data_IF_835132224941
#
_entry.id   IF_835132224941
#
_cell.length_a   1.000
_cell.length_b   1.000
_cell.length_c   1.000
_cell.angle_alpha   90.00
_cell.angle_beta   90.00
_cell.angle_gamma   90.00
#
_symmetry.space_group_name_H-M   'P 1'
#
loop_
_entity.id
_entity.type
_entity.pdbx_description
1 polymer ?
#
# COMPACT_ATOMS: atom_id res chain seq x y z
N UNK A 1 13.95 -16.44 -15.00
CA UNK A 1 12.01 -16.90 -14.70
C UNK A 1 12.17 -15.46 -13.57
N UNK A 2 11.30 -14.85 -13.59
CA UNK A 2 11.29 -13.18 -12.98
C UNK A 2 11.17 -13.57 -11.16
N UNK A 3 11.62 -13.16 -10.94
CA UNK A 3 11.62 -13.50 -9.51
C UNK A 3 10.64 -12.04 -8.88
N UNK A 4 9.64 -12.04 -8.62
CA UNK A 4 8.71 -10.86 -7.87
C UNK A 4 9.29 -10.42 -6.35
N UNK A 5 9.25 -8.85 -6.02
CA UNK A 5 9.52 -8.61 -5.00
C UNK A 5 8.09 -7.72 -4.46
N UNK A 6 7.40 -7.50 -3.62
CA UNK A 6 6.68 -6.84 -2.57
C UNK A 6 7.24 -5.65 -1.98
N UNK A 7 6.89 -4.28 -2.29
CA UNK A 7 7.22 -3.19 -1.43
C UNK A 7 6.02 -3.16 -0.54
N UNK A 8 6.23 -2.58 0.65
CA UNK A 8 5.38 -2.41 1.20
C UNK A 8 5.26 -0.44 1.85
N UNK A 9 5.09 0.59 1.31
CA UNK A 9 5.46 1.66 2.14
C UNK A 9 4.38 2.21 3.46
N UNK A 10 5.55 2.17 4.84
CA UNK A 10 4.93 2.19 5.80
C UNK A 10 5.08 3.51 6.60
N UNK A 11 3.95 4.53 6.76
CA UNK A 11 4.25 5.92 7.30
C UNK A 11 3.54 5.40 8.82
N UNK A 12 4.23 6.33 9.92
CA UNK A 12 3.65 5.97 11.31
C UNK A 12 2.03 6.76 11.35
N UNK A 13 1.68 6.70 12.74
CA UNK A 13 0.59 7.65 13.04
C UNK A 13 0.52 9.12 13.61
N UNK A 14 0.10 9.70 13.60
CA UNK A 14 -1.39 10.27 12.32
C UNK A 14 -0.75 10.44 11.66
N UNK A 15 -0.64 9.81 10.21
CA UNK A 15 -0.88 9.39 8.61
C UNK A 15 -2.23 11.10 8.76
N UNK A 16 -2.16 11.89 7.66
CA UNK A 16 -2.82 13.10 7.42
C UNK A 16 -4.57 12.23 6.96
N UNK A 17 -4.16 11.41 6.50
CA UNK A 17 -5.52 9.94 6.26
C UNK A 17 -6.06 9.73 7.58
N UNK A 18 -4.77 8.79 8.39
CA UNK A 18 -5.04 8.43 9.72
C UNK A 18 -5.84 9.07 10.78
N UNK A 19 -5.72 10.45 10.64
CA UNK A 19 -6.10 11.67 11.27
C UNK A 19 -7.46 11.76 11.45
N UNK A 20 -8.31 11.44 10.15
CA UNK A 20 -9.58 11.54 9.79
C UNK A 20 -10.59 10.49 10.96
N UNK A 21 -9.63 9.47 11.44
CA UNK A 21 -10.25 8.29 12.52
C UNK A 21 -9.86 8.67 13.74
N UNK A 22 -8.74 9.95 14.13
CA UNK A 22 -8.54 9.98 15.39
C UNK A 22 -9.55 10.19 16.26
N UNK A 23 -10.72 11.01 15.47
CA UNK A 23 -11.73 11.27 16.54
C UNK A 23 -12.43 10.34 17.36
N UNK A 24 -12.90 9.28 16.59
CA UNK A 24 -13.69 8.28 16.56
C UNK A 24 -12.61 6.67 17.11
N UNK A 25 -11.42 6.65 16.54
CA UNK A 25 -10.57 5.57 17.78
C UNK A 25 -9.78 5.96 18.97
N UNK A 26 -9.59 6.93 19.06
CA UNK A 26 -8.35 8.07 19.42
C UNK A 26 -6.94 7.30 18.88
N UNK A 27 -6.12 8.20 19.94
CA UNK A 27 -4.73 7.98 19.57
C UNK A 27 -4.42 6.13 19.64
N UNK A 28 -4.74 5.28 20.55
CA UNK A 28 -4.22 4.26 21.08
C UNK A 28 -5.04 3.14 20.10
N UNK A 29 -6.30 3.49 19.46
CA UNK A 29 -6.98 2.54 18.54
C UNK A 29 -6.39 2.78 17.13
N UNK A 30 -6.38 3.96 16.78
CA UNK A 30 -5.35 4.44 15.80
C UNK A 30 -4.27 3.59 15.26
N UNK A 31 -3.06 3.73 16.17
CA UNK A 31 -1.65 2.86 16.71
C UNK A 31 -2.05 1.45 16.52
N UNK A 32 -3.08 0.82 16.87
CA UNK A 32 -3.47 -0.69 16.88
C UNK A 32 -4.06 -1.19 15.55
N UNK A 33 -4.79 -0.29 15.16
CA UNK A 33 -5.61 -0.66 14.17
C UNK A 33 -4.35 -0.30 12.87
N UNK A 34 -3.49 0.38 13.23
CA UNK A 34 -1.88 0.84 11.73
C UNK A 34 -1.24 -0.38 12.07
N UNK A 35 -1.36 -1.11 12.97
CA UNK A 35 -0.64 -1.92 13.42
C UNK A 35 -0.87 -3.83 12.63
N UNK A 36 -2.11 -3.65 12.79
CA UNK A 36 -2.77 -4.48 12.37
C UNK A 36 -2.90 -4.80 10.66
N UNK A 37 -2.83 -3.05 10.21
CA UNK A 37 -3.12 -3.07 8.55
C UNK A 37 -1.82 -3.49 7.98
N UNK A 38 -0.42 -2.91 8.23
CA UNK A 38 0.48 -2.97 8.49
C UNK A 38 1.47 -4.78 8.47
N UNK A 39 0.64 -5.28 9.53
CA UNK A 39 1.00 -6.75 9.75
C UNK A 39 0.48 -7.57 8.53
N UNK A 40 -0.33 -7.06 8.05
CA UNK A 40 -1.85 -7.58 6.97
C UNK A 40 -1.15 -7.53 5.75
N UNK A 41 -0.27 -6.30 5.56
CA UNK A 41 0.16 -5.93 4.15
C UNK A 41 1.67 -6.30 3.95
N UNK A 42 2.50 -6.81 5.21
CA UNK A 42 3.52 -7.56 4.96
C UNK A 42 3.24 -8.91 4.94
N UNK A 43 2.75 -9.94 5.85
CA UNK A 43 1.95 -10.78 5.64
C UNK A 43 1.29 -11.33 3.54
N UNK A 44 0.58 -10.19 3.68
CA UNK A 44 0.20 -10.31 1.84
C UNK A 44 1.45 -10.17 1.01
N UNK A 45 2.32 -9.85 1.39
CA UNK A 45 4.04 -9.51 0.72
C UNK A 45 4.81 -10.18 0.69
N UNK A 46 4.65 -11.11 1.93
CA UNK A 46 5.29 -12.30 2.16
C UNK A 46 5.29 -13.29 1.46
N UNK A 47 3.70 -13.43 1.38
CA UNK A 47 2.83 -14.68 0.35
C UNK A 47 3.27 -14.44 -0.53
N UNK A 48 2.65 -12.98 -1.36
CA UNK A 48 2.91 -12.98 -2.81
C UNK A 48 4.51 -13.18 -3.06
N UNK A 49 5.89 -12.67 -2.67
CA UNK A 49 6.53 -12.97 -3.23
C UNK A 49 7.67 -13.25 -1.84
N UNK A 50 7.93 -14.85 -1.74
CA UNK A 50 8.25 -15.40 -0.43
C UNK A 50 9.94 -15.06 -0.47
N UNK A 51 10.64 -14.86 0.59
CA UNK A 51 12.20 -13.92 0.70
C UNK A 51 12.49 -12.88 0.02
N UNK A 52 11.09 -12.44 -0.56
CA UNK A 52 11.42 -11.01 -1.63
C UNK A 52 10.04 -9.84 -0.98
N UNK A 53 9.73 -9.95 0.38
CA UNK A 53 9.04 -8.94 0.87
C UNK A 53 9.71 -7.94 1.56
N UNK A 54 9.48 -6.38 0.79
CA UNK A 54 9.90 -5.62 2.08
C UNK A 54 9.35 -4.40 2.56
N UNK A 55 9.79 -3.88 3.59
CA UNK A 55 8.76 -2.97 4.29
C UNK A 55 9.38 -1.63 4.22
N UNK A 56 9.36 -0.88 3.46
CA UNK A 56 10.29 0.58 4.00
C UNK A 56 9.02 1.54 5.06
N UNK A 57 9.87 1.40 6.24
CA UNK A 57 9.09 2.59 7.12
C UNK A 57 9.81 3.63 7.49
N UNK A 58 8.67 4.90 7.08
CA UNK A 58 9.29 5.93 7.76
C UNK A 58 9.90 6.58 9.13
N UNK A 59 10.43 6.80 9.33
CA UNK A 59 11.06 7.49 11.23
C UNK A 59 10.17 7.85 12.04
N UNK A 60 10.09 7.14 12.87
CA UNK A 60 9.12 6.99 13.87
C UNK A 60 8.55 5.49 13.92
N UNK A 61 8.55 4.54 12.97
CA UNK A 61 8.01 3.16 12.87
C UNK A 61 8.02 2.03 13.08
N UNK A 62 10.03 2.36 14.46
CA UNK A 62 10.81 1.14 14.70
C UNK A 62 9.90 0.07 15.81
N UNK A 63 9.00 0.81 16.66
CA UNK A 63 8.36 -0.31 17.26
C UNK A 63 7.48 -1.15 15.97
N UNK A 64 6.61 -0.54 14.84
CA UNK A 64 5.93 -1.45 14.23
C UNK A 64 6.71 -2.34 13.57
N UNK A 65 8.26 -2.19 13.24
CA UNK A 65 9.46 -3.05 12.92
C UNK A 65 9.11 -4.51 13.14
N UNK A 66 9.20 -4.04 15.44
CA UNK A 66 9.42 -5.45 16.16
C UNK A 66 8.00 -6.64 15.89
N UNK A 67 6.50 -6.21 15.44
CA UNK A 67 5.48 -6.70 15.78
C UNK A 67 5.28 -7.52 13.88
N UNK A 68 6.96 -7.53 13.09
CA UNK A 68 6.60 -8.18 11.75
C UNK A 68 7.56 -9.22 11.92
N UNK A 69 6.83 -10.27 10.99
CA UNK A 69 7.31 -11.44 10.74
C UNK A 69 9.33 -11.46 10.61
N UNK A 70 9.99 -12.51 10.44
CA UNK A 70 11.39 -12.73 9.91
C UNK A 70 11.16 -12.94 8.72
N UNK A 71 9.60 -12.92 7.63
CA UNK A 71 9.69 -13.25 6.78
C UNK A 71 9.56 -11.80 6.25
N UNK A 72 10.09 -10.66 6.56
CA UNK A 72 9.49 -9.63 5.69
C UNK A 72 11.18 -9.10 5.87
N UNK A 73 11.85 -8.16 5.10
CA UNK A 73 12.92 -6.98 4.96
C UNK A 73 12.34 -5.89 5.24
N UNK A 74 13.01 -5.44 6.66
CA UNK A 74 12.36 -3.70 6.66
C UNK A 74 13.44 -2.97 6.85
N UNK A 75 13.90 -2.01 6.32
CA UNK A 75 14.37 -0.90 5.66
C UNK A 75 14.03 0.44 6.22
N UNK A 76 14.46 1.88 6.21
CA UNK A 76 13.97 2.88 6.66
C UNK A 76 13.69 3.61 5.58
N UNK A 77 12.72 4.32 5.40
CA UNK A 77 12.44 5.19 4.12
C UNK A 77 13.42 6.54 3.92
N UNK A 78 13.76 6.96 2.78
CA UNK A 78 14.84 8.05 3.09
C UNK A 78 13.88 8.94 3.61
N UNK A 79 14.66 10.11 3.69
CA UNK A 79 14.02 11.69 3.82
C UNK A 79 13.93 12.27 2.04
N UNK A 80 13.12 13.27 2.75
CA UNK A 80 12.29 14.09 1.90
C UNK A 80 10.35 14.18 1.37
N UNK A 81 9.85 14.35 -0.13
CA UNK A 81 9.26 14.31 -0.33
C UNK A 81 8.57 13.36 -0.58
N UNK A 82 7.06 12.49 -0.61
CA UNK A 82 6.74 10.89 -0.85
C UNK A 82 6.88 10.23 -1.79
N UNK A 83 6.91 11.01 -3.00
CA UNK A 83 7.60 10.63 -4.22
C UNK A 83 9.28 10.32 -4.32
N UNK A 84 9.81 11.13 -3.90
CA UNK A 84 10.92 11.03 -3.77
C UNK A 84 11.67 9.89 -2.54
N UNK A 85 10.88 9.47 -1.67
CA UNK A 85 10.91 8.36 -0.52
C UNK A 85 10.71 7.16 -1.28
N UNK A 86 9.13 7.14 -2.04
CA UNK A 86 9.12 6.48 -2.98
C UNK A 86 10.40 5.71 -4.18
N UNK A 87 10.65 6.80 -4.57
CA UNK A 87 11.69 6.57 -5.61
C UNK A 87 13.00 5.58 -5.15
N UNK A 88 13.56 6.03 -4.14
CA UNK A 88 14.66 5.51 -3.41
C UNK A 88 14.21 4.36 -2.80
N UNK A 89 12.80 3.75 -2.03
CA UNK A 89 12.55 1.94 -1.48
C UNK A 89 12.52 1.69 -2.91
N UNK A 90 12.03 2.03 -4.23
CA UNK A 90 11.73 0.90 -5.14
C UNK A 90 13.03 1.19 -6.01
N UNK A 91 14.12 1.89 -5.99
CA UNK A 91 15.47 1.53 -6.42
C UNK A 91 16.17 0.87 -5.46
N UNK A 92 16.13 0.96 -3.79
CA UNK A 92 16.43 -0.46 -3.13
C UNK A 92 16.38 -1.51 -3.54
N UNK A 93 14.66 -1.53 -3.86
CA UNK A 93 14.16 -3.07 -3.84
C UNK A 93 14.87 -3.66 -5.57
N UNK A 94 14.87 -2.75 -6.21
CA UNK A 94 15.47 -2.87 -7.58
C UNK A 94 16.83 -3.77 -7.82
N UNK A 95 17.62 -2.99 -6.87
CA UNK A 95 19.19 -3.02 -6.55
C UNK A 95 19.20 -4.92 -5.84
N UNK A 96 18.25 -5.19 -5.45
CA UNK A 96 18.39 -6.82 -4.87
C UNK A 96 18.24 -8.01 -6.46
N UNK A 97 18.36 -7.31 -7.64
CA UNK A 97 18.03 -8.32 -8.83
C UNK A 97 16.68 -8.84 -8.72
N UNK A 98 15.63 -8.11 -8.10
CA UNK A 98 13.97 -8.64 -8.16
C UNK A 98 13.73 -7.89 -9.48
N UNK A 99 12.52 -8.57 -9.68
CA UNK A 99 11.78 -8.02 -10.77
C UNK A 99 10.82 -8.98 -11.43
N UNK A 100 9.33 -8.61 -11.76
CA UNK A 100 9.12 -7.86 -11.61
C UNK A 100 8.47 -6.90 -9.98
N UNK A 101 8.32 -5.46 -9.80
CA UNK A 101 8.35 -4.77 -7.95
C UNK A 101 6.86 -4.66 -8.14
N UNK A 102 6.09 -5.07 -7.17
CA UNK A 102 4.74 -4.30 -6.46
C UNK A 102 5.22 -3.70 -5.35
N UNK A 103 4.64 -2.41 -5.62
CA UNK A 103 4.01 -1.73 -4.50
C UNK A 103 3.00 -0.92 -3.97
N UNK A 104 2.96 -1.43 -2.55
CA UNK A 104 1.48 -1.21 -2.17
C UNK A 104 1.13 -0.46 -0.76
N UNK A 105 0.11 0.21 -0.28
CA UNK A 105 -0.11 0.77 0.72
C UNK A 105 -0.49 -0.22 2.18
N UNK A 106 -0.57 -0.17 2.92
CA UNK A 106 -0.75 -0.76 4.28
C UNK A 106 -2.78 -0.80 4.81
N UNK A 107 -3.08 0.22 4.27
CA UNK A 107 -4.33 1.02 4.08
C UNK A 107 -5.22 -0.15 3.65
N UNK A 108 -5.01 -1.06 2.92
CA UNK A 108 -6.20 -1.70 2.45
C UNK A 108 -6.45 -3.31 2.84
N UNK A 109 -7.27 -3.47 3.69
CA UNK A 109 -7.33 -4.47 4.60
C UNK A 109 -7.81 -5.64 3.76
N UNK A 110 -8.64 -5.66 3.10
CA UNK A 110 -8.75 -6.45 1.99
C UNK A 110 -7.71 -7.08 0.94
N UNK A 111 -6.81 -6.30 0.75
CA UNK A 111 -5.55 -6.92 -0.29
C UNK A 111 -5.49 -8.80 -0.24
N UNK A 112 -5.18 -9.27 -0.84
CA UNK A 112 -5.47 -10.84 -1.32
C UNK A 112 -4.79 -11.41 -2.01
N UNK A 113 -4.80 -12.71 -2.47
CA UNK A 113 -4.70 -13.64 -3.63
C UNK A 113 -5.05 -12.93 -5.12
N UNK A 114 -5.88 -12.53 -5.47
CA UNK A 114 -6.63 -12.02 -6.15
C UNK A 114 -5.61 -11.12 -6.71
N UNK A 115 -5.37 -9.78 -6.24
CA UNK A 115 -4.79 -8.90 -6.76
C UNK A 115 -3.32 -9.04 -6.89
N UNK A 116 -2.82 -10.15 -6.02
CA UNK A 116 -1.25 -10.55 -6.65
C UNK A 116 -1.21 -11.76 -8.02
N UNK A 117 -2.03 -12.48 -7.73
CA UNK A 117 -2.53 -12.99 -9.43
C UNK A 117 -2.60 -11.92 -10.53
N UNK A 118 -3.39 -11.01 -10.42
CA UNK A 118 -3.79 -9.84 -11.58
C UNK A 118 -2.62 -9.13 -11.71
N UNK A 119 -2.05 -8.34 -10.54
CA UNK A 119 -1.01 -7.68 -11.03
C UNK A 119 0.20 -8.71 -11.55
N UNK A 120 0.90 -9.24 -10.97
CA UNK A 120 1.89 -10.71 -11.52
C UNK A 120 1.42 -11.40 -13.25
N UNK A 121 0.23 -11.10 -13.15
CA UNK A 121 -0.71 -12.09 -14.31
C UNK A 121 -0.11 -10.70 -15.55
N UNK A 122 -0.63 -9.54 -15.33
CA UNK A 122 -0.68 -8.29 -16.27
C UNK A 122 1.20 -8.29 -16.44
N UNK A 123 1.50 -8.33 -15.71
CA UNK A 123 3.27 -7.61 -15.76
C UNK A 123 3.90 -8.84 -16.74
N UNK A 124 3.21 -10.18 -16.45
CA UNK A 124 3.57 -11.04 -17.23
C UNK A 124 3.25 -11.39 -18.68
N UNK A 125 2.25 -10.80 -18.78
CA UNK A 125 1.33 -11.41 -20.02
C UNK A 125 1.11 -9.63 -20.92
N UNK A 126 2.42 -8.71 -20.65
CA UNK A 126 3.05 -7.48 -21.55
C UNK A 126 3.30 -6.75 -21.11
N UNK A 127 2.26 -6.44 -20.28
CA UNK A 127 1.79 -5.00 -19.28
C UNK A 127 3.38 -4.39 -18.97
N UNK A 128 3.88 -3.40 -18.76
CA UNK A 128 5.21 -2.51 -18.67
C UNK A 128 4.74 -2.11 -17.08
N UNK A 129 3.75 -1.73 -17.01
CA UNK A 129 2.84 -1.50 -15.28
C UNK A 129 1.45 -1.49 -15.26
N UNK A 130 1.39 -2.29 -13.75
CA UNK A 130 -0.24 -1.84 -13.22
C UNK A 130 -0.51 -1.24 -12.48
N UNK A 131 -1.47 -0.82 -12.20
CA UNK A 131 -1.97 0.36 -11.39
C UNK A 131 -2.97 -0.18 -11.00
N UNK A 132 -3.30 -0.26 -9.28
CA UNK A 132 -4.45 -0.61 -8.95
C UNK A 132 -4.83 0.82 -8.34
N UNK A 133 -5.98 1.66 -8.10
CA UNK A 133 -6.65 2.89 -8.06
C UNK A 133 -7.79 2.76 -6.66
N UNK A 134 -7.40 3.27 -5.65
CA UNK A 134 -7.97 3.32 -4.47
C UNK A 134 -9.81 3.83 -4.88
N UNK A 135 -10.60 4.06 -4.05
CA UNK A 135 -11.91 4.36 -4.29
C UNK A 135 -11.37 5.88 -4.19
N UNK A 136 -12.20 7.05 -4.18
CA UNK A 136 -11.47 8.17 -3.37
C UNK A 136 -10.16 9.07 -4.57
N UNK A 137 -9.74 7.90 -4.94
CA UNK A 137 -8.24 8.70 -6.04
C UNK A 137 -6.87 8.07 -4.88
N UNK A 138 -6.28 8.24 -5.82
CA UNK A 138 -4.65 7.42 -5.36
C UNK A 138 -4.80 5.63 -5.54
N UNK A 139 -3.14 5.65 -6.03
CA UNK A 139 -2.25 4.40 -5.77
C UNK A 139 -3.07 3.38 -4.96
N UNK A 140 -3.48 2.41 -4.33
CA UNK A 140 -3.20 1.42 -3.53
C UNK A 140 -2.09 0.44 -4.06
N UNK A 141 -1.77 0.10 -5.44
CA UNK A 141 -1.35 -0.95 -5.95
C UNK A 141 -0.28 -0.34 -7.15
N UNK A 142 1.08 -0.34 -7.39
CA UNK A 142 2.18 0.16 -8.42
C UNK A 142 2.52 -1.28 -8.67
N UNK A 143 2.41 -1.88 -10.16
CA UNK A 143 3.19 -2.75 -10.43
C UNK A 143 3.91 -2.87 -11.51
N UNK A 144 5.60 -2.94 -11.83
CA UNK A 144 6.42 -2.49 -12.39
C UNK A 144 7.34 -3.23 -13.04
N UNK A 145 8.29 -3.45 -13.99
CA UNK A 145 8.93 -4.20 -14.55
C UNK A 145 10.22 -3.47 -14.36
N UNK A 146 10.13 -2.40 -14.72
CA UNK A 146 11.51 -1.86 -14.38
C UNK A 146 10.95 -0.12 -13.71
N UNK A 147 12.10 0.21 -12.71
CA UNK A 147 11.71 1.50 -12.27
C UNK A 147 11.25 2.44 -13.05
N UNK A 148 9.94 3.35 -12.64
CA UNK A 148 9.29 4.01 -13.19
C UNK A 148 9.28 5.40 -12.66
N UNK A 149 10.78 6.21 -12.96
CA UNK A 149 10.63 7.56 -11.27
C UNK A 149 9.37 8.17 -11.82
N UNK A 150 9.05 8.75 -13.05
CA UNK A 150 7.49 9.27 -13.73
C UNK A 150 6.20 9.08 -12.75
N UNK A 151 6.26 7.60 -12.64
CA UNK A 151 4.86 7.19 -12.03
C UNK A 151 4.99 7.37 -10.55
N UNK A 152 5.77 7.66 -10.02
CA UNK A 152 5.84 7.82 -8.31
C UNK A 152 5.52 9.04 -8.07
N UNK A 153 5.47 10.12 -9.27
CA UNK A 153 4.54 11.18 -8.64
C UNK A 153 3.10 11.27 -8.94
N UNK A 154 2.79 9.94 -9.10
CA UNK A 154 1.11 9.34 -8.83
C UNK A 154 1.15 8.93 -7.57
N UNK A 155 2.03 8.19 -6.73
CA UNK A 155 1.81 7.45 -5.19
C UNK A 155 1.74 8.10 -4.56
N UNK A 156 1.75 9.78 -4.74
CA UNK A 156 1.74 10.64 -4.06
C UNK A 156 1.04 10.70 -2.62
N UNK A 157 1.28 10.00 -1.29
CA UNK A 157 0.23 9.69 0.06
C UNK A 157 -0.98 10.12 0.61
N UNK A 158 -0.97 12.02 -0.38
CA UNK A 158 -1.49 12.57 0.42
C UNK A 158 -2.78 13.40 -1.27
N UNK A 159 -2.94 12.39 -2.26
CA UNK A 159 -3.64 12.89 -3.23
C UNK A 159 -5.14 13.15 -3.40
N UNK A 160 -5.62 13.57 -3.21
CA UNK A 160 -6.95 14.57 -3.87
C UNK A 160 -6.92 13.50 -5.16
N UNK A 161 -8.38 12.28 -5.36
CA UNK A 161 -8.27 12.20 -6.67
C UNK A 161 -7.82 12.72 -8.28
N UNK A 162 -7.72 13.96 -7.56
CA UNK A 162 -8.23 14.93 -8.95
C UNK A 162 -6.61 15.40 -9.16
N UNK A 163 -5.78 15.22 -8.04
CA UNK A 163 -3.93 14.94 -8.33
C UNK A 163 -3.46 14.30 -8.76
N UNK A 164 -4.19 12.80 -8.08
CA UNK A 164 -4.11 11.31 -9.20
C UNK A 164 -4.68 11.45 -10.43
N UNK A 165 -5.29 12.40 -10.62
CA UNK A 165 -5.59 11.93 -12.03
C UNK A 165 -5.09 12.84 -12.86
N UNK A 166 -4.93 14.37 -12.17
CA UNK A 166 -3.98 14.91 -13.23
C UNK A 166 -2.25 14.34 -13.53
N UNK A 167 -1.78 14.07 -12.80
CA UNK A 167 -0.72 13.27 -12.58
C UNK A 167 -0.44 12.21 -13.18
N UNK A 168 -1.31 11.34 -13.58
CA UNK A 168 -1.93 9.96 -14.26
C UNK A 168 -1.55 10.89 -15.85
N UNK A 169 -2.93 11.75 -16.34
CA UNK A 169 -2.80 11.84 -17.18
C UNK A 169 -1.16 12.45 -17.59
N UNK A 170 -0.74 13.54 -16.91
CA UNK A 170 0.94 13.80 -17.61
C UNK A 170 1.62 12.72 -17.14
N UNK A 171 1.53 11.68 -16.99
CA UNK A 171 2.73 10.69 -16.63
C UNK A 171 2.76 9.73 -18.25
N UNK A 172 1.11 9.57 -18.41
CA UNK A 172 1.05 8.42 -19.63
C UNK A 172 0.92 8.89 -20.77
N UNK A 173 0.62 10.21 -20.83
CA UNK A 173 0.32 11.15 -22.05
C UNK A 173 1.93 11.19 -22.88
N UNK A 174 2.61 10.74 -22.38
CA UNK A 174 4.43 10.77 -22.36
C UNK A 174 5.22 9.62 -22.48
N UNK A 175 4.54 8.63 -22.02
CA UNK A 175 5.17 7.12 -21.90
C UNK A 175 4.08 6.22 -22.57
N UNK A 176 4.47 5.65 -23.80
CA UNK A 176 3.78 4.62 -24.27
C UNK A 176 4.08 3.18 -23.76
N UNK A 177 3.32 3.00 -22.64
CA UNK A 177 3.47 2.34 -21.87
C UNK A 177 2.28 0.93 -21.90
N UNK A 178 2.49 0.37 -21.95
CA UNK A 178 1.30 -0.91 -21.87
C UNK A 178 0.74 -0.83 -20.34
N UNK A 179 -0.74 -0.63 -20.29
CA UNK A 179 -1.06 -0.43 -18.59
C UNK A 179 -1.58 -1.43 -18.42
N UNK A 180 -1.62 -2.40 -17.64
CA UNK A 180 -2.34 -3.05 -16.63
C UNK A 180 -3.60 -2.43 -15.57
N UNK A 181 -4.74 -2.40 -15.82
CA UNK A 181 -5.65 -1.53 -14.49
C UNK A 181 -6.57 -3.03 -13.83
N UNK A 182 -6.32 -2.50 -12.06
CA UNK A 182 -6.72 -3.93 -11.32
C UNK A 182 -8.07 -3.20 -11.18
N UNK A 183 -9.25 -3.68 -10.38
CA UNK A 183 -10.21 -3.69 -9.86
C UNK A 183 -9.79 -2.56 -8.63
N UNK A 184 -11.01 -1.38 -8.25
CA UNK A 184 -10.91 -0.27 -7.36
C UNK A 184 -10.82 -1.35 -5.66
N UNK A 185 -10.33 -0.76 -5.02
CA UNK A 185 -10.05 -0.84 -3.48
C UNK A 185 -10.14 -0.01 -2.78
N UNK A 186 -11.33 -0.38 -1.28
CA UNK A 186 -11.28 0.86 -0.57
C UNK A 186 -10.28 0.75 0.49
N UNK A 187 -9.79 2.33 1.17
CA UNK A 187 -8.88 2.34 1.84
C UNK A 187 -9.63 2.16 2.97
N UNK A 188 -9.12 2.23 4.53
CA UNK A 188 -9.54 2.28 5.63
C UNK A 188 -9.02 3.11 6.38
N UNK A 189 -9.37 3.96 5.44
CA UNK A 189 -8.68 5.45 6.27
C UNK A 189 -9.49 6.95 6.68
N UNK A 190 -11.14 6.94 6.98
CA UNK A 190 -11.87 7.88 7.71
C UNK A 190 -13.20 6.97 7.91
N UNK A 191 -13.88 8.08 8.55
CA UNK A 191 -15.28 7.19 9.14
C UNK A 191 -16.26 6.14 8.28
N UNK A 192 -16.51 6.96 7.14
CA UNK A 192 -17.45 6.00 6.40
C UNK A 192 -16.48 4.92 5.77
N UNK A 193 -15.23 4.33 5.71
CA UNK A 193 -14.33 3.02 5.15
C UNK A 193 -14.77 2.36 6.87
N UNK A 194 -14.89 2.96 8.04
CA UNK A 194 -14.91 2.43 9.43
C UNK A 194 -16.63 1.38 8.87
N UNK A 195 -17.44 2.34 8.98
CA UNK A 195 -19.22 1.90 9.00
C UNK A 195 -18.85 0.60 7.77
N UNK A 196 -18.37 0.87 6.32
CA UNK A 196 -18.36 0.02 5.10
C UNK A 196 -17.13 -1.47 6.11
N UNK A 197 -16.52 -1.63 6.80
CA UNK A 197 -15.58 -2.28 7.32
C UNK A 197 -16.77 -3.44 7.96
N UNK A 198 -17.38 -2.95 8.95
CA UNK A 198 -18.35 -2.88 9.99
C UNK A 198 -19.15 -3.49 9.37
N UNK A 199 -19.95 -3.38 8.55
CA UNK A 199 -21.12 -3.71 7.42
C UNK A 199 -20.73 -5.03 6.86
N UNK A 200 -19.49 -4.96 6.35
CA UNK A 200 -18.76 -5.81 5.58
C UNK A 200 -19.28 -7.33 6.21
N UNK A 201 -20.03 -8.63 5.97
CA UNK A 201 -19.90 -9.81 6.12
C UNK A 201 -17.91 -10.58 6.08
N UNK A 202 -17.51 -9.98 4.83
CA UNK A 202 -16.03 -10.69 4.72
C UNK A 202 -14.53 -9.79 5.53
N UNK A 203 -15.22 -8.74 5.93
CA UNK A 203 -14.58 -7.98 7.10
C UNK A 203 -13.28 -9.13 7.43
N UNK A 204 -12.28 -8.92 7.67
CA UNK A 204 -11.02 -9.46 8.38
C UNK A 204 -10.74 -9.75 9.41
N UNK A 205 -11.20 -10.30 10.34
CA UNK A 205 -11.77 -10.73 11.79
C UNK A 205 -10.70 -9.84 12.73
N UNK A 206 -9.30 -10.10 12.53
CA UNK A 206 -8.69 -8.78 12.89
C UNK A 206 -8.77 -7.60 12.95
N UNK A 207 -9.14 -6.62 11.77
CA UNK A 207 -9.26 -5.49 11.18
C UNK A 207 -10.64 -5.16 12.39
N UNK A 208 -11.46 -6.05 12.45
CA UNK A 208 -12.77 -5.69 12.80
C UNK A 208 -12.65 -5.80 14.65
N UNK A 209 -12.15 -6.53 15.02
CA UNK A 209 -11.63 -6.65 16.43
C UNK A 209 -10.63 -5.47 16.69
N UNK A 210 -10.04 -5.04 15.83
CA UNK A 210 -9.63 -3.60 16.27
C UNK A 210 -10.32 -2.18 15.70
N UNK A 211 -11.46 -2.40 15.49
CA UNK A 211 -12.67 -1.44 15.32
C UNK A 211 -13.96 -1.57 16.18
N UNK A 212 -13.90 -2.57 17.08
CA UNK A 212 -14.48 -3.27 17.92
C UNK A 212 -14.62 -2.20 18.90
N UNK A 213 -14.29 -1.15 19.80
CA UNK A 213 -14.41 -0.04 20.50
C UNK A 213 -15.27 0.65 19.86
N UNK A 214 -15.74 0.70 18.77
CA UNK A 214 -16.20 1.87 17.63
C UNK A 214 -18.21 1.15 17.35
N UNK A 215 -17.98 -0.25 17.95
CA UNK A 215 -19.26 -0.83 17.66
C UNK A 215 -19.89 -0.96 18.80
N UNK A 216 -19.52 -0.54 19.98
CA UNK A 216 -19.94 -0.86 21.07
C UNK A 216 -20.67 0.60 21.80
N UNK A 217 -19.93 1.82 21.27
CA UNK A 217 -20.83 3.19 21.37
C UNK A 217 -22.06 3.76 20.21
N UNK A 218 -22.14 2.50 19.28
CA UNK A 218 -23.79 3.14 18.40
C UNK A 218 -24.83 2.14 18.57
#
# INVERSE_FOLDING_TARGET
>A
MFAPAVLVMAAPPPTRRGSALLPLLGPDGCADLQEVLLRRAAAWASATAPGSAFVALLAGSADAAASLGPEVICFAQAEGTAPERLTAAVRHVFASGRQPVIVVRPDFPRLGDYHAHAALGDLRDGCDVVLGVAIGGGLYLLGMREPQPRLFALAGHDDDGETTRRNAREVTEGLELEVGMLHYERALVGPTDVIAMLVDPLAPADVTAALAHVAAEG
#
